data_IF_539970669928
#
_entry.id   IF_539970669928
#
_cell.length_a   1.000
_cell.length_b   1.000
_cell.length_c   1.000
_cell.angle_alpha   90.00
_cell.angle_beta   90.00
_cell.angle_gamma   90.00
#
_symmetry.space_group_name_H-M   'P 1'
#
loop_
_entity.id
_entity.type
_entity.pdbx_description
1 polymer ?
#
# COMPACT_ATOMS: atom_id res chain seq x y z
N UNK A 1 -6.22 -27.75 -7.94
CA UNK A 1 -6.84 -26.14 -7.73
C UNK A 1 -7.27 -26.12 -6.67
N UNK A 2 -7.81 -26.74 -6.16
CA UNK A 2 -8.55 -26.47 -5.08
C UNK A 2 -7.98 -26.41 -3.90
N UNK A 3 -7.18 -27.15 -3.60
CA UNK A 3 -6.13 -26.96 -2.39
C UNK A 3 -4.82 -25.81 -2.28
N UNK A 4 -4.47 -25.48 -3.45
CA UNK A 4 -3.41 -23.91 -3.84
C UNK A 4 -4.29 -22.84 -3.32
N UNK A 5 -5.62 -23.01 -4.07
CA UNK A 5 -6.55 -21.47 -3.95
C UNK A 5 -6.63 -21.78 -2.29
N UNK A 6 -7.05 -23.07 -1.30
CA UNK A 6 -7.24 -22.58 -0.14
C UNK A 6 -5.82 -21.83 0.83
N UNK A 7 -4.96 -22.89 0.74
CA UNK A 7 -3.59 -23.13 0.97
C UNK A 7 -2.87 -20.87 0.56
N UNK A 8 -3.50 -20.67 -1.09
CA UNK A 8 -3.16 -19.09 -0.94
C UNK A 8 -3.98 -18.44 0.26
N UNK A 9 -4.87 -18.39 0.11
CA UNK A 9 -6.28 -17.83 0.85
C UNK A 9 -5.94 -18.07 2.22
N UNK A 10 -5.48 -19.07 3.23
CA UNK A 10 -4.93 -19.05 4.12
C UNK A 10 -3.48 -18.52 4.19
N UNK A 11 -2.95 -18.33 3.53
CA UNK A 11 -1.66 -17.37 3.64
C UNK A 11 -2.12 -16.16 4.15
N UNK A 12 -2.98 -15.72 3.32
CA UNK A 12 -3.28 -14.34 3.46
C UNK A 12 -4.76 -13.84 3.98
N UNK A 13 -5.11 -14.83 5.27
CA UNK A 13 -5.77 -14.90 5.97
C UNK A 13 -5.22 -14.61 7.49
N UNK A 14 -3.75 -14.89 7.43
CA UNK A 14 -2.84 -15.02 8.52
C UNK A 14 -2.01 -13.41 9.04
N UNK A 15 -1.91 -12.98 9.87
CA UNK A 15 -1.09 -11.59 10.05
C UNK A 15 0.22 -12.03 9.63
N UNK A 16 0.99 -10.60 8.99
CA UNK A 16 2.61 -10.56 9.31
C UNK A 16 2.99 -10.28 10.23
N UNK A 17 4.24 -10.07 10.64
CA UNK A 17 5.13 -9.25 11.59
C UNK A 17 4.67 -7.76 11.46
N UNK A 18 4.36 -7.08 10.17
CA UNK A 18 3.77 -5.30 10.12
C UNK A 18 2.28 -5.65 10.46
N UNK A 19 1.35 -6.56 9.98
CA UNK A 19 0.41 -6.66 10.00
C UNK A 19 -0.50 -7.26 11.24
N UNK A 20 0.47 -7.36 12.12
CA UNK A 20 0.21 -8.07 13.58
C UNK A 20 -0.21 -6.80 14.47
N UNK A 21 -2.11 -6.62 14.76
CA UNK A 21 -2.35 -5.73 16.10
C UNK A 21 -1.45 -6.02 16.95
N UNK A 22 -1.01 -6.79 17.74
CA UNK A 22 -0.27 -7.24 19.01
C UNK A 22 -1.48 -7.07 20.40
N UNK A 23 -1.31 -6.79 21.52
CA UNK A 23 -1.59 -6.10 22.13
C UNK A 23 -3.05 -5.21 22.10
N UNK A 24 -3.07 -5.06 21.07
CA UNK A 24 -4.02 -4.05 20.42
C UNK A 24 -5.81 -4.24 19.34
N UNK A 25 -5.40 -5.36 19.69
CA UNK A 25 -6.60 -6.04 18.64
C UNK A 25 -8.03 -5.20 19.17
N UNK A 26 -8.31 -5.05 20.94
CA UNK A 26 -9.21 -4.64 21.43
C UNK A 26 -9.94 -3.33 20.86
N UNK A 27 -8.89 -2.75 19.75
CA UNK A 27 -9.41 -1.72 19.23
C UNK A 27 -10.00 -1.78 17.98
N UNK A 28 -9.98 -3.20 17.48
CA UNK A 28 -10.97 -3.89 16.44
C UNK A 28 -12.71 -3.91 16.37
N UNK A 29 -13.03 -3.99 17.94
CA UNK A 29 -14.35 -3.79 18.59
C UNK A 29 -15.02 -3.12 18.03
N UNK A 30 -16.04 -4.30 17.51
CA UNK A 30 -17.68 -3.33 16.83
C UNK A 30 -17.45 -2.80 15.80
N UNK A 31 -16.09 -2.89 14.98
CA UNK A 31 -15.92 -2.85 13.26
C UNK A 31 -17.20 -3.70 13.07
N UNK A 32 -17.47 -3.05 11.92
CA UNK A 32 -18.07 -3.54 10.99
C UNK A 32 -18.28 -4.72 9.89
N UNK A 33 -18.56 -5.68 9.23
CA UNK A 33 -18.59 -6.58 8.43
C UNK A 33 -18.51 -5.95 7.09
N UNK A 34 -19.14 -4.55 6.40
CA UNK A 34 -19.15 -3.85 5.12
C UNK A 34 -17.89 -3.80 4.59
N UNK A 35 -17.16 -3.69 3.80
CA UNK A 35 -15.96 -2.86 3.29
C UNK A 35 -16.71 -1.61 3.13
N UNK A 36 -17.29 -0.91 2.59
CA UNK A 36 -17.39 1.15 2.43
C UNK A 36 -16.89 1.16 4.19
N UNK A 37 -17.86 0.36 5.47
CA UNK A 37 -18.16 0.98 6.88
C UNK A 37 -16.62 0.90 7.26
N UNK A 38 -15.28 -0.61 6.66
CA UNK A 38 -14.26 -0.79 7.18
C UNK A 38 -13.18 0.43 6.76
N UNK A 39 -13.68 0.87 5.38
CA UNK A 39 -12.89 2.07 4.70
C UNK A 39 -12.91 2.96 5.33
N UNK A 40 -14.38 3.56 6.15
CA UNK A 40 -14.74 4.92 6.82
C UNK A 40 -13.87 4.75 8.09
N UNK A 41 -13.66 3.71 8.91
CA UNK A 41 -13.44 3.39 10.12
C UNK A 41 -11.78 3.71 9.77
N UNK A 42 -10.72 3.24 9.03
CA UNK A 42 -9.38 3.41 8.39
C UNK A 42 -9.21 5.29 8.09
N UNK A 43 -10.08 5.78 7.23
CA UNK A 43 -10.02 7.15 7.12
C UNK A 43 -10.36 8.02 7.88
N UNK A 44 -10.60 7.61 9.28
CA UNK A 44 -11.04 8.45 10.40
C UNK A 44 -9.90 8.48 11.56
N UNK A 45 -8.87 7.59 11.14
CA UNK A 45 -7.71 7.12 12.33
C UNK A 45 -5.92 7.59 11.52
N UNK A 46 -6.24 8.39 10.26
CA UNK A 46 -4.93 7.95 9.60
C UNK A 46 -5.05 9.46 9.11
N UNK A 47 -4.15 10.93 8.93
CA UNK A 47 -4.16 11.71 8.09
C UNK A 47 -2.98 11.62 7.19
N UNK A 48 -3.37 11.38 5.36
CA UNK A 48 -2.21 11.57 4.78
C UNK A 48 -1.59 12.40 4.44
N UNK A 49 -0.07 12.21 5.23
CA UNK A 49 0.91 13.55 5.19
C UNK A 49 0.87 14.59 3.83
N UNK A 50 0.91 14.17 2.68
CA UNK A 50 1.02 15.22 1.84
C UNK A 50 -0.60 16.42 1.42
N UNK A 51 -1.52 15.93 2.13
CA UNK A 51 -2.51 16.70 2.32
C UNK A 51 -2.41 17.37 3.53
N UNK A 52 -1.55 17.34 4.50
CA UNK A 52 -1.50 18.45 5.86
C UNK A 52 0.13 18.61 5.86
N UNK A 53 0.73 18.69 4.72
CA UNK A 53 2.19 19.53 4.74
C UNK A 53 2.37 20.90 4.76
N UNK A 54 0.78 21.15 4.17
CA UNK A 54 0.41 22.74 4.63
C UNK A 54 -0.65 23.07 4.67
N UNK A 55 -1.06 24.07 5.67
CA UNK A 55 -2.95 24.74 6.12
C UNK A 55 -3.94 24.71 5.21
N UNK A 56 -3.39 24.40 3.48
CA UNK A 56 -4.20 24.77 2.41
C UNK A 56 -5.49 23.83 2.33
N UNK A 57 -5.20 22.48 2.70
CA UNK A 57 -6.08 21.51 2.02
C UNK A 57 -7.29 21.18 3.44
N UNK A 58 -6.98 20.26 4.50
CA UNK A 58 -8.19 20.22 5.64
C UNK A 58 -8.35 20.77 6.20
N UNK A 59 -7.59 21.98 6.50
CA UNK A 59 -7.82 23.53 7.69
C UNK A 59 -6.75 22.80 8.24
N UNK A 60 -5.80 21.93 8.56
CA UNK A 60 -4.68 21.53 9.45
C UNK A 60 -3.32 21.22 8.60
N UNK A 61 -2.49 21.25 9.68
CA UNK A 61 -0.76 21.10 8.77
C UNK A 61 -0.39 20.19 9.88
N UNK A 62 1.06 20.02 9.76
CA UNK A 62 1.88 19.26 10.16
C UNK A 62 2.39 19.80 11.86
N UNK A 63 2.36 21.44 11.28
CA UNK A 63 2.91 22.30 12.61
C UNK A 63 1.91 22.00 13.60
N UNK A 64 0.48 21.72 13.03
CA UNK A 64 -0.56 21.91 14.23
C UNK A 64 -0.52 20.29 15.06
N UNK A 65 -0.39 19.87 14.35
CA UNK A 65 -0.10 18.14 15.01
C UNK A 65 0.67 18.27 15.69
N UNK A 66 2.35 18.73 15.28
CA UNK A 66 2.78 19.42 15.92
C UNK A 66 3.17 19.24 17.51
N UNK A 67 2.30 21.22 17.59
CA UNK A 67 1.77 21.79 18.28
C UNK A 67 1.52 21.12 19.79
N UNK A 68 0.80 19.76 19.51
CA UNK A 68 -0.05 19.06 20.15
C UNK A 68 1.11 18.28 21.37
N UNK A 69 2.24 18.30 21.24
CA UNK A 69 3.61 17.41 21.29
C UNK A 69 3.87 16.05 20.42
N UNK A 70 3.51 16.12 19.53
CA UNK A 70 3.71 14.91 18.81
C UNK A 70 4.51 15.38 17.38
N UNK A 71 5.20 13.99 17.41
CA UNK A 71 6.08 14.00 16.14
C UNK A 71 5.79 13.32 14.80
N UNK A 72 5.05 14.10 13.72
CA UNK A 72 4.68 13.57 12.82
C UNK A 72 5.86 12.94 12.15
N UNK A 73 6.88 13.36 11.96
CA UNK A 73 7.96 12.34 11.34
C UNK A 73 7.91 11.20 11.78
N UNK A 74 7.73 10.92 12.72
CA UNK A 74 7.76 9.50 13.83
C UNK A 74 6.73 8.82 13.48
N UNK A 75 5.64 9.72 13.19
CA UNK A 75 4.33 8.53 12.66
C UNK A 75 4.37 8.24 11.68
N UNK A 76 4.66 8.84 10.48
CA UNK A 76 4.64 8.53 9.23
C UNK A 76 5.48 7.64 8.87
N UNK A 77 6.74 7.02 9.96
CA UNK A 77 8.06 6.82 9.57
C UNK A 77 7.25 5.42 10.52
N UNK A 78 6.37 4.86 11.10
CA UNK A 78 5.66 3.61 11.89
C UNK A 78 5.38 2.83 10.80
N UNK A 79 6.07 1.58 11.11
CA UNK A 79 6.15 0.45 10.26
C UNK A 79 5.16 -0.39 10.89
N UNK A 80 4.74 -1.03 12.03
CA UNK A 80 4.04 -1.85 12.03
C UNK A 80 2.93 -1.41 12.27
N UNK A 81 1.59 -2.07 12.49
CA UNK A 81 0.23 -1.80 12.87
C UNK A 81 0.21 -1.77 14.31
N UNK A 82 0.65 -2.45 15.44
CA UNK A 82 1.04 -2.90 16.54
C UNK A 82 1.92 -1.40 17.17
N UNK A 83 2.71 -0.65 16.70
CA UNK A 83 3.00 0.82 16.78
C UNK A 83 2.03 2.29 16.39
N UNK A 84 1.61 1.37 15.28
CA UNK A 84 0.55 2.60 14.70
C UNK A 84 -0.73 2.57 16.01
N UNK A 85 -1.20 1.18 15.98
CA UNK A 85 -2.31 1.48 17.12
C UNK A 85 -1.25 2.00 18.60
N UNK A 86 -0.36 1.58 19.20
CA UNK A 86 0.12 2.15 20.83
C UNK A 86 -0.01 3.91 20.26
N UNK A 87 0.21 4.30 19.14
CA UNK A 87 -0.01 5.74 18.84
C UNK A 87 -1.52 5.86 18.74
N UNK A 88 -2.35 5.52 18.28
CA UNK A 88 -3.89 5.84 18.70
C UNK A 88 -4.06 5.89 19.93
N UNK A 89 -3.79 5.03 20.83
CA UNK A 89 -4.17 4.32 22.66
C UNK A 89 -3.60 5.99 23.01
N UNK A 90 -2.43 6.32 22.37
CA UNK A 90 -1.74 7.62 23.10
C UNK A 90 -2.33 8.78 22.75
N UNK A 91 -2.88 9.36 21.80
CA UNK A 91 -3.73 10.20 21.46
C UNK A 91 -5.21 9.92 21.80
N UNK A 92 -5.82 9.07 21.65
CA UNK A 92 -6.89 8.77 22.43
C UNK A 92 -7.16 6.65 22.85
N UNK A 93 -7.48 6.43 23.26
CA UNK A 93 -7.85 5.32 23.96
C UNK A 93 -9.51 5.05 23.85
N UNK A 94 -10.05 4.95 22.17
CA UNK A 94 -11.09 4.25 22.14
C UNK A 94 -10.86 3.32 20.42
N UNK A 95 -11.90 2.47 20.19
CA UNK A 95 -11.97 1.58 19.24
C UNK A 95 -12.01 2.35 18.08
N UNK A 96 -11.34 2.09 17.14
CA UNK A 96 -10.78 2.61 15.67
C UNK A 96 -12.35 2.99 15.51
N UNK A 97 -13.74 2.15 15.62
CA UNK A 97 -14.72 2.88 14.70
C UNK A 97 -15.49 4.40 15.29
N UNK A 98 -14.75 4.52 16.22
CA UNK A 98 -15.24 5.91 16.93
C UNK A 98 -14.31 6.99 16.18
N UNK A 99 -15.40 7.85 15.50
CA UNK A 99 -14.52 8.65 14.68
C UNK A 99 -13.53 9.93 15.73
N UNK A 100 -12.64 10.22 14.66
CA UNK A 100 -11.61 10.84 15.15
C UNK A 100 -11.63 12.21 14.78
N UNK A 101 -11.34 13.65 15.36
CA UNK A 101 -10.97 14.41 14.94
C UNK A 101 -9.79 14.77 14.03
N UNK A 102 -9.63 15.87 13.34
CA UNK A 102 -8.74 15.59 12.25
C UNK A 102 -7.32 15.29 13.19
N UNK A 103 -7.14 16.54 13.80
CA UNK A 103 -5.92 16.56 15.31
C UNK A 103 -5.37 15.50 15.59
N UNK A 104 -6.64 15.11 16.00
CA UNK A 104 -6.53 13.35 16.77
C UNK A 104 -5.97 11.75 15.67
N UNK A 105 -6.31 12.12 14.71
CA UNK A 105 -5.37 11.64 13.54
C UNK A 105 -3.82 10.90 13.40
N UNK A 106 -3.54 10.21 13.11
CA UNK A 106 -1.81 9.92 13.27
C UNK A 106 -2.14 10.01 11.46
N UNK A 107 -0.78 10.69 11.36
CA UNK A 107 0.30 10.85 9.96
C UNK A 107 0.64 9.70 9.44
N UNK A 108 0.71 9.24 7.94
CA UNK A 108 1.14 8.12 7.45
C UNK A 108 0.71 8.68 5.62
N UNK A 109 0.91 7.89 4.94
CA UNK A 109 0.85 7.61 3.57
C UNK A 109 -0.05 6.43 3.12
N UNK A 110 -0.65 6.35 1.77
CA UNK A 110 -1.41 5.20 1.23
C UNK A 110 -1.15 3.87 1.74
N UNK A 111 0.32 3.31 2.04
CA UNK A 111 0.59 2.54 2.40
C UNK A 111 -0.30 2.17 3.52
N UNK A 112 0.67 3.07 4.90
CA UNK A 112 -0.42 3.07 6.13
C UNK A 112 -1.82 2.78 6.32
N UNK A 113 -2.72 3.46 5.27
CA UNK A 113 -4.17 3.15 4.95
C UNK A 113 -4.67 1.88 4.77
N UNK A 114 -3.72 1.05 3.75
CA UNK A 114 -3.92 -0.22 3.10
C UNK A 114 -3.53 -1.15 4.10
N UNK A 115 -2.39 -0.93 4.88
CA UNK A 115 -1.94 -2.61 6.25
C UNK A 115 -3.00 -1.92 7.19
N UNK A 116 -3.33 -1.29 7.25
CA UNK A 116 -4.55 -0.95 8.51
C UNK A 116 -6.00 -1.99 7.94
N UNK A 117 -6.66 -1.33 6.81
CA UNK A 117 -7.72 -2.34 6.31
C UNK A 117 -7.17 -3.35 6.21
N UNK A 118 -6.03 -3.59 5.88
CA UNK A 118 -5.75 -5.90 5.83
C UNK A 118 -5.62 -6.10 6.84
N UNK A 119 -5.18 -5.82 8.07
CA UNK A 119 -4.63 -5.87 9.35
C UNK A 119 -6.39 -6.19 10.39
N UNK A 120 -7.44 -5.48 9.72
CA UNK A 120 -8.47 -5.66 10.16
C UNK A 120 -9.52 -6.66 9.15
N UNK A 121 -8.81 -6.82 8.23
CA UNK A 121 -9.59 -7.99 7.09
C UNK A 121 -8.82 -9.00 7.80
N UNK A 122 -7.74 -8.80 7.90
CA UNK A 122 -6.85 -10.79 8.77
C UNK A 122 -7.41 -10.88 10.00
N UNK A 123 -7.87 -9.94 10.73
CA UNK A 123 -8.57 -10.03 11.88
C UNK A 123 -10.13 -10.65 12.03
N UNK A 124 -10.65 -9.99 10.83
CA UNK A 124 -12.50 -10.61 10.88
C UNK A 124 -11.76 -12.23 9.99
N UNK A 125 -10.62 -12.26 9.94
CA UNK A 125 -10.28 -14.35 8.51
C UNK A 125 -10.70 -13.75 7.54
N UNK A 126 -10.99 -12.31 7.34
CA UNK A 126 -10.83 -12.22 5.38
C UNK A 126 -9.32 -12.00 5.09
N UNK A 127 -8.98 -13.08 3.96
CA UNK A 127 -7.79 -13.25 3.13
C UNK A 127 -7.66 -11.38 2.11
N UNK A 128 -6.46 -10.78 2.84
CA UNK A 128 -5.67 -9.81 2.51
C UNK A 128 -4.77 -9.76 2.08
N UNK A 129 -4.29 -8.66 1.08
CA UNK A 129 -2.68 -8.61 0.69
C UNK A 129 -2.43 -7.56 -0.03
N UNK A 130 -1.38 -6.36 0.39
CA UNK A 130 -1.41 -5.29 -0.30
C UNK A 130 -0.65 -5.23 -1.35
N UNK A 131 -0.80 -4.21 -2.13
CA UNK A 131 -0.50 -4.30 -4.04
C UNK A 131 0.50 -3.03 -3.76
N UNK A 132 1.65 -2.95 -5.00
CA UNK A 132 2.24 -1.89 -4.49
C UNK A 132 2.10 -1.09 -6.17
N UNK A 133 1.58 -0.11 -6.39
CA UNK A 133 1.34 0.12 -8.39
C UNK A 133 1.61 1.92 -8.36
N UNK A 134 0.80 2.19 -9.45
CA UNK A 134 0.51 3.06 -9.63
C UNK A 134 -1.13 3.55 -10.09
N UNK A 135 -1.84 4.73 -9.61
CA UNK A 135 -2.88 4.63 -9.89
C UNK A 135 -3.46 6.06 -10.54
N UNK A 136 -4.22 6.22 -11.54
CA UNK A 136 -4.40 7.43 -12.09
C UNK A 136 -5.64 8.56 -11.62
N UNK A 137 -6.03 7.68 -10.76
CA UNK A 137 -7.07 8.96 -10.01
C UNK A 137 -6.47 9.80 -8.97
N UNK A 138 -4.96 9.93 -8.82
CA UNK A 138 -4.72 10.97 -8.13
C UNK A 138 -4.87 12.09 -8.35
N UNK A 139 -5.03 12.39 -9.41
CA UNK A 139 -4.98 13.79 -10.07
C UNK A 139 -6.34 14.27 -10.71
N UNK A 140 -6.57 15.45 -10.89
CA UNK A 140 -8.18 15.78 -11.37
C UNK A 140 -7.86 15.75 -13.18
N UNK A 141 -8.86 15.28 -14.11
CA UNK A 141 -8.73 15.64 -14.73
C UNK A 141 -8.27 16.63 -15.31
N UNK A 142 -7.78 16.89 -16.76
CA UNK A 142 -7.00 16.33 -17.84
C UNK A 142 -5.63 15.34 -17.66
N UNK A 143 -4.82 16.01 -16.35
CA UNK A 143 -3.88 15.06 -16.28
C UNK A 143 -4.19 13.94 -15.94
N UNK A 144 -3.55 12.74 -17.08
CA UNK A 144 -3.29 11.52 -17.33
C UNK A 144 -1.93 10.87 -16.70
N UNK A 145 -1.86 10.63 -15.33
CA UNK A 145 -0.88 10.15 -14.67
C UNK A 145 -0.93 9.73 -13.27
N UNK A 146 0.06 8.26 -13.79
CA UNK A 146 -0.25 7.27 -12.66
C UNK A 146 0.80 7.36 -11.61
N UNK A 147 0.45 7.66 -10.50
CA UNK A 147 1.17 8.52 -9.53
C UNK A 147 1.61 6.98 -8.43
N UNK A 148 2.50 7.08 -7.69
CA UNK A 148 2.70 5.87 -6.56
C UNK A 148 1.92 5.87 -5.93
N UNK A 149 1.62 4.44 -5.77
CA UNK A 149 0.23 4.24 -4.62
C UNK A 149 0.75 2.88 -4.28
N UNK A 150 0.06 2.71 -3.06
CA UNK A 150 -0.60 1.48 -2.45
C UNK A 150 -1.80 0.89 -2.11
N UNK A 151 -2.20 -0.20 -2.21
CA UNK A 151 -3.93 -0.39 -2.12
C UNK A 151 -3.91 -2.20 -1.62
N UNK A 152 -5.13 -2.26 -1.15
CA UNK A 152 -5.67 -3.43 -0.07
C UNK A 152 -5.95 -4.20 -1.53
N UNK A 153 -5.82 -5.54 -1.61
CA UNK A 153 -6.28 -6.27 -2.31
C UNK A 153 -7.13 -7.46 -1.27
N UNK A 154 -8.40 -7.89 -1.27
CA UNK A 154 -8.87 -9.16 -0.69
C UNK A 154 -9.53 -9.76 -1.73
N UNK A 155 -9.92 -11.08 -1.00
CA UNK A 155 -10.89 -12.20 -1.56
C UNK A 155 -12.53 -12.15 -0.68
N UNK A 156 -13.32 -12.14 -2.47
CA UNK A 156 -14.30 -11.82 -2.03
C UNK A 156 -15.06 -13.44 -2.52
N UNK A 157 -15.28 -13.90 -0.87
CA UNK A 157 -16.13 -15.37 -1.36
C UNK A 157 -16.99 -15.59 -2.22
N UNK A 158 -18.16 -14.39 -1.61
CA UNK A 158 -19.59 -14.68 -2.87
C UNK A 158 -18.91 -14.86 -4.13
N UNK A 159 -18.03 -13.69 -4.63
CA UNK A 159 -17.53 -13.60 -6.10
C UNK A 159 -16.59 -14.79 -6.61
N UNK A 160 -15.93 -14.96 -5.54
CA UNK A 160 -15.11 -16.09 -5.70
C UNK A 160 -13.48 -15.25 -6.62
N UNK A 161 -13.39 -13.82 -6.16
CA UNK A 161 -12.41 -13.11 -6.95
C UNK A 161 -11.31 -11.94 -5.85
N UNK A 162 -10.56 -11.65 -6.61
CA UNK A 162 -9.80 -10.70 -5.47
C UNK A 162 -10.68 -8.97 -6.05
N UNK A 163 -10.68 -8.33 -5.12
CA UNK A 163 -11.55 -6.80 -5.01
C UNK A 163 -10.25 -6.06 -4.99
N UNK A 164 -10.25 -5.08 -5.63
CA UNK A 164 -8.90 -4.38 -5.43
C UNK A 164 -9.37 -2.97 -4.49
N UNK A 165 -8.68 -2.56 -3.20
CA UNK A 165 -9.74 -1.56 -2.52
C UNK A 165 -8.65 0.02 -2.46
N UNK A 166 -9.35 1.14 -2.48
CA UNK A 166 -8.56 1.90 -1.61
C UNK A 166 -8.96 2.71 -0.61
N UNK A 167 -8.34 2.27 0.62
CA UNK A 167 -8.42 2.85 1.68
C UNK A 167 -8.69 4.73 2.15
N UNK A 168 -7.53 4.87 0.95
CA UNK A 168 -7.22 6.34 1.66
C UNK A 168 -8.15 7.58 1.33
N UNK A 169 -8.64 6.96 -0.15
CA UNK A 169 -9.12 8.28 -0.85
C UNK A 169 -10.95 8.89 0.08
N UNK A 170 -10.75 9.38 0.82
CA UNK A 170 -11.95 9.62 1.96
C UNK A 170 -12.84 10.82 1.04
N UNK A 171 -13.90 11.81 1.33
CA UNK A 171 -14.69 12.70 0.97
C UNK A 171 -14.31 14.10 0.23
N UNK A 172 -13.31 14.12 0.99
CA UNK A 172 -12.38 15.17 0.93
C UNK A 172 -11.21 15.44 -0.39
N UNK A 173 -10.84 14.45 -0.43
CA UNK A 173 -9.89 13.87 -1.52
C UNK A 173 -10.66 13.66 -2.90
N UNK A 174 -11.80 12.99 -2.51
CA UNK A 174 -12.69 12.53 -3.94
C UNK A 174 -13.25 13.73 -4.37
N UNK A 175 -12.96 14.93 -3.55
CA UNK A 175 -13.95 16.24 -4.18
C UNK A 175 -12.71 17.29 -4.96
N UNK A 176 -11.28 17.01 -3.76
CA UNK A 176 -9.99 17.82 -4.47
C UNK A 176 -9.56 17.15 -5.89
N UNK A 177 -9.52 15.91 -5.95
CA UNK A 177 -9.22 15.46 -6.94
C UNK A 177 -9.71 15.24 -8.22
N UNK A 178 -11.50 15.04 -8.09
CA UNK A 178 -12.18 14.58 -8.84
C UNK A 178 -12.56 13.27 -9.20
N UNK A 179 -12.24 12.42 -7.98
CA UNK A 179 -12.56 10.82 -8.17
C UNK A 179 -14.27 10.36 -7.86
N UNK A 180 -14.43 9.92 -9.19
CA UNK A 180 -15.93 9.35 -9.64
C UNK A 180 -15.91 8.00 -9.38
N UNK A 181 -14.73 7.02 -9.19
CA UNK A 181 -14.63 5.41 -9.44
C UNK A 181 -15.11 4.88 -7.86
N UNK A 182 -15.70 4.05 -8.02
CA UNK A 182 -15.83 3.43 -6.42
C UNK A 182 -14.22 2.85 -6.45
N UNK A 183 -14.23 2.93 -4.70
CA UNK A 183 -13.09 2.73 -4.54
C UNK A 183 -13.02 1.72 -3.60
N UNK A 184 -13.96 0.77 -3.25
CA UNK A 184 -14.34 -0.43 -3.30
C UNK A 184 -14.14 -1.46 -3.90
N UNK A 185 -14.02 -1.42 -5.11
CA UNK A 185 -13.75 -2.21 -6.20
C UNK A 185 -12.74 -1.09 -7.84
N UNK A 186 -11.81 -0.63 -7.01
CA UNK A 186 -11.35 0.21 -8.30
C UNK A 186 -10.85 -0.70 -9.42
N UNK A 187 -11.32 -0.20 -10.30
CA UNK A 187 -10.88 -0.74 -11.78
C UNK A 187 -9.47 -0.92 -12.17
N UNK A 188 -8.51 -2.09 -12.76
CA UNK A 188 -7.70 -2.99 -13.06
C UNK A 188 -6.95 -1.65 -13.80
N UNK A 189 -7.70 -1.35 -14.40
CA UNK A 189 -6.66 -0.26 -15.80
C UNK A 189 -6.84 1.44 -14.93
N UNK A 190 -7.51 1.59 -13.53
CA UNK A 190 -7.11 3.06 -13.21
C UNK A 190 -5.87 2.70 -12.10
N UNK A 191 -5.72 1.63 -11.27
CA UNK A 191 -4.50 1.34 -10.85
C UNK A 191 -3.92 0.05 -11.39
N UNK A 192 -2.77 0.72 -11.83
CA UNK A 192 -1.48 -0.43 -12.41
C UNK A 192 -0.58 -1.15 -11.39
N UNK A 193 -0.95 -2.21 -11.31
CA UNK A 193 0.04 -3.12 -10.25
C UNK A 193 1.35 -2.99 -11.27
N UNK A 194 2.19 -3.21 -10.09
CA UNK A 194 3.46 -3.43 -10.38
C UNK A 194 4.00 -3.80 -12.03
N UNK A 195 3.53 -5.11 -11.95
CA UNK A 195 3.74 -6.32 -13.30
C UNK A 195 3.38 -5.21 -14.11
N UNK A 196 2.08 -4.79 -14.36
CA UNK A 196 1.62 -4.29 -15.49
C UNK A 196 2.19 -2.57 -16.02
N UNK A 197 2.45 -2.14 -14.67
CA UNK A 197 3.29 -0.60 -14.97
C UNK A 197 4.40 -0.71 -15.92
N UNK A 198 5.04 -2.09 -15.41
CA UNK A 198 6.34 -2.24 -15.95
C UNK A 198 6.16 -3.11 -17.40
N UNK A 199 5.10 -3.87 -17.55
CA UNK A 199 4.78 -4.48 -19.38
C UNK A 199 4.17 -3.12 -19.59
N UNK A 200 3.44 -2.30 -19.28
CA UNK A 200 2.70 -0.82 -20.53
C UNK A 200 4.17 0.42 -20.84
N UNK A 201 4.68 0.27 -19.80
CA UNK A 201 5.74 1.00 -20.46
C UNK A 201 6.92 0.29 -21.02
N UNK A 202 7.32 -0.71 -21.17
CA UNK A 202 8.19 -1.48 -21.88
C UNK A 202 7.75 -1.94 -23.24
N UNK A 203 6.05 -1.77 -23.22
CA UNK A 203 5.43 -1.83 -24.86
C UNK A 203 5.03 -0.37 -25.40
N UNK A 204 5.40 0.48 -24.86
CA UNK A 204 5.34 1.95 -24.89
C UNK A 204 3.86 2.33 -24.65
N UNK A 205 3.19 1.76 -24.50
CA UNK A 205 1.79 1.70 -24.14
C UNK A 205 1.16 3.25 -22.97
N UNK A 206 2.78 3.77 -22.17
CA UNK A 206 2.31 4.66 -21.16
C UNK A 206 3.88 5.19 -21.09
N UNK A 207 4.30 6.59 -21.53
CA UNK A 207 5.42 7.14 -21.90
C UNK A 207 6.27 7.17 -20.37
N UNK A 208 6.92 7.28 -20.45
CA UNK A 208 8.14 7.15 -19.00
C UNK A 208 7.54 8.14 -18.11
N UNK A 209 7.42 9.51 -18.59
CA UNK A 209 6.90 10.65 -18.04
C UNK A 209 5.72 10.64 -17.68
N UNK A 210 4.63 9.53 -17.73
CA UNK A 210 3.27 9.98 -17.60
C UNK A 210 3.05 8.65 -16.28
N UNK A 211 3.86 7.85 -15.72
CA UNK A 211 3.96 7.07 -14.44
C UNK A 211 5.24 7.48 -13.68
N UNK A 212 5.02 7.55 -12.09
CA UNK A 212 5.78 7.51 -10.81
C UNK A 212 5.91 8.52 -9.66
N UNK A 213 6.15 8.99 -9.09
CA UNK A 213 6.34 9.93 -7.91
C UNK A 213 7.04 11.29 -8.12
N UNK A 214 7.13 12.34 -7.92
CA UNK A 214 8.20 13.55 -7.89
C UNK A 214 9.33 13.30 -9.36
N UNK A 215 10.23 13.40 -9.03
CA UNK A 215 11.20 13.15 -9.91
C UNK A 215 11.57 12.02 -10.48
N UNK A 216 10.86 10.52 -9.51
CA UNK A 216 11.49 9.32 -9.94
C UNK A 216 10.12 8.93 -10.84
N UNK A 217 10.65 8.53 -12.18
CA UNK A 217 9.49 8.31 -13.34
C UNK A 217 10.04 7.32 -13.91
N UNK A 218 9.07 6.72 -14.62
CA UNK A 218 9.03 5.90 -15.55
C UNK A 218 9.56 4.79 -15.19
N UNK A 219 10.91 3.47 -16.05
CA UNK A 219 11.35 2.27 -15.86
C UNK A 219 12.33 2.37 -14.63
N UNK A 220 12.44 3.31 -14.22
CA UNK A 220 13.32 3.37 -12.62
C UNK A 220 11.76 3.23 -11.36
N UNK A 221 11.12 3.97 -12.01
CA UNK A 221 10.21 3.70 -10.83
C UNK A 221 9.50 2.44 -11.18
N UNK A 222 8.99 2.40 -12.19
CA UNK A 222 8.86 0.77 -12.28
C UNK A 222 9.55 -0.50 -11.79
N UNK A 223 10.66 -0.59 -11.95
CA UNK A 223 11.66 -1.56 -11.61
C UNK A 223 11.68 -1.13 -9.97
N UNK A 224 11.29 -0.39 -9.36
CA UNK A 224 11.10 -0.11 -7.98
C UNK A 224 9.78 -0.96 -7.19
N UNK A 225 8.67 -0.52 -7.90
CA UNK A 225 7.54 -1.11 -8.16
C UNK A 225 7.69 -2.95 -8.07
N UNK A 226 8.15 -3.29 -8.84
CA UNK A 226 8.14 -4.61 -8.79
C UNK A 226 8.64 -5.51 -7.36
N UNK A 227 9.33 -4.51 -6.80
CA UNK A 227 9.56 -5.84 -5.93
C UNK A 227 9.17 -4.95 -4.55
N UNK A 228 8.24 -4.09 -4.41
CA UNK A 228 7.62 -3.43 -3.51
C UNK A 228 6.72 -4.74 -3.50
N UNK A 229 6.25 -4.90 -4.70
CA UNK A 229 5.01 -5.93 -5.34
C UNK A 229 5.00 -7.45 -4.59
N UNK A 230 6.62 -7.72 -4.99
CA UNK A 230 6.65 -8.96 -4.77
C UNK A 230 7.01 -9.04 -3.54
N UNK A 231 7.62 -8.32 -2.57
CA UNK A 231 7.71 -8.07 -0.93
C UNK A 231 6.37 -8.29 -0.71
N UNK A 232 5.18 -7.42 -1.19
CA UNK A 232 4.01 -7.14 -0.53
C UNK A 232 3.28 -8.81 -0.60
N UNK A 233 3.61 -9.52 -1.96
CA UNK A 233 3.03 -10.66 -2.49
C UNK A 233 3.20 -11.80 -0.99
N UNK A 234 4.54 -11.17 -0.77
CA UNK A 234 4.76 -12.23 0.25
C UNK A 234 4.66 -11.89 1.49
N UNK A 235 3.97 -11.26 1.91
CA UNK A 235 3.68 -10.18 3.35
C UNK A 235 4.94 -9.88 3.69
N UNK A 236 5.90 -9.33 3.48
CA UNK A 236 6.75 -7.97 3.90
C UNK A 236 6.29 -6.88 3.33
N UNK A 237 5.26 -6.44 3.84
CA UNK A 237 4.72 -4.92 3.27
C UNK A 237 5.57 -3.67 3.78
N UNK A 238 6.51 -3.42 2.72
CA UNK A 238 7.80 -2.48 2.81
C UNK A 238 6.99 -1.05 3.15
N UNK A 239 7.90 0.03 3.58
CA UNK A 239 7.54 1.38 3.86
C UNK A 239 7.67 1.83 2.21
N UNK A 240 7.12 2.84 1.89
CA UNK A 240 6.47 3.67 -0.01
C UNK A 240 7.92 3.52 -0.45
N UNK A 241 9.14 4.25 0.62
CA UNK A 241 10.85 4.70 0.12
C UNK A 241 11.56 3.29 0.40
N UNK A 242 10.95 2.11 0.86
CA UNK A 242 11.82 1.10 0.51
C UNK A 242 12.60 0.66 -0.70
N UNK A 243 13.61 0.47 -0.74
CA UNK A 243 13.86 -0.62 -2.27
C UNK A 243 15.61 -1.40 -1.33
N UNK A 244 15.81 -2.31 -2.19
CA UNK A 244 16.92 -2.66 -1.94
C UNK A 244 17.63 -3.34 -3.38
N UNK A 245 18.91 -3.98 -3.34
CA UNK A 245 19.12 -5.27 -4.69
C UNK A 245 19.53 -4.39 -5.76
N UNK A 246 19.34 -5.15 -6.86
CA UNK A 246 19.83 -4.75 -8.49
C UNK A 246 18.58 -3.53 -8.95
N UNK A 247 18.08 -4.03 -8.11
CA UNK A 247 16.65 -3.04 -8.57
C UNK A 247 16.57 -1.27 -7.85
N UNK A 248 17.17 -1.44 -7.07
CA UNK A 248 17.43 0.01 -6.29
C UNK A 248 18.85 0.43 -7.27
N UNK A 249 19.67 -0.16 -8.23
CA UNK A 249 21.22 0.29 -8.81
C UNK A 249 20.91 1.41 -10.01
N UNK A 250 21.50 2.20 -9.96
CA UNK A 250 21.82 2.55 -10.99
C UNK A 250 22.55 2.44 -11.84
N UNK A 251 22.50 0.98 -12.28
CA UNK A 251 23.27 0.37 -13.23
C UNK A 251 22.46 0.38 -14.21
N UNK A 252 22.76 0.60 -15.42
CA UNK A 252 22.09 -0.05 -16.59
C UNK A 252 22.27 -1.57 -16.21
N UNK A 253 20.47 -2.10 -16.91
CA UNK A 253 20.05 -3.56 -16.94
C UNK A 253 20.94 -3.88 -18.00
N UNK A 254 21.36 -5.09 -18.08
CA UNK A 254 21.68 -6.18 -18.49
C UNK A 254 20.72 -6.63 -19.92
N UNK A 255 20.67 -7.38 -20.50
CA UNK A 255 19.50 -8.16 -21.53
C UNK A 255 18.87 -8.89 -20.87
N UNK A 256 20.03 -9.83 -19.97
CA UNK A 256 19.16 -11.02 -19.27
C UNK A 256 18.88 -10.34 -17.81
N UNK A 257 18.91 -9.29 -17.39
CA UNK A 257 18.33 -8.98 -16.23
C UNK A 257 16.53 -8.06 -17.26
N UNK A 258 16.88 -7.26 -17.89
CA UNK A 258 15.59 -6.83 -18.52
C UNK A 258 14.41 -8.69 -18.53
N UNK A 259 15.19 -9.43 -19.08
CA UNK A 259 13.93 -10.75 -19.63
C UNK A 259 13.77 -11.25 -18.69
N UNK A 260 14.69 -11.21 -16.75
CA UNK A 260 13.63 -11.95 -15.89
C UNK A 260 13.22 -10.66 -15.21
N UNK A 261 12.91 -9.35 -15.73
CA UNK A 261 12.03 -8.50 -15.09
C UNK A 261 10.89 -8.61 -15.72
N UNK A 262 11.13 -8.59 -17.09
CA UNK A 262 9.76 -9.11 -17.75
C UNK A 262 8.74 -10.21 -17.89
N UNK A 263 9.80 -10.94 -17.15
CA UNK A 263 9.11 -12.41 -16.55
C UNK A 263 8.67 -12.29 -15.21
N UNK A 264 9.20 -12.03 -14.40
CA UNK A 264 8.51 -11.35 -13.06
C UNK A 264 7.52 -10.25 -13.12
N UNK A 265 7.78 -9.62 -13.77
CA UNK A 265 5.90 -8.49 -13.99
C UNK A 265 5.22 -9.04 -14.34
N UNK A 266 4.93 -10.39 -15.69
CA UNK A 266 4.03 -11.11 -16.02
C UNK A 266 3.92 -12.19 -14.49
N UNK A 267 4.22 -12.47 -13.92
CA UNK A 267 4.11 -13.54 -12.81
C UNK A 267 3.32 -12.71 -11.86
N UNK A 268 3.86 -11.48 -11.21
CA UNK A 268 3.36 -10.54 -10.19
C UNK A 268 1.96 -9.91 -10.82
N UNK A 269 1.98 -9.93 -12.38
CA UNK A 269 0.15 -9.18 -12.79
C UNK A 269 -0.88 -10.53 -12.74
N UNK A 270 -0.04 -11.67 -12.54
CA UNK A 270 -1.17 -12.79 -12.62
C UNK A 270 -1.00 -13.69 -11.21
N UNK A 271 -0.74 -12.71 -10.04
CA UNK A 271 -0.39 -13.50 -8.64
C UNK A 271 -1.62 -13.66 -7.83
N UNK A 272 -2.65 -13.90 -8.59
CA UNK A 272 -3.86 -14.24 -8.46
C UNK A 272 -4.41 -15.44 -8.36
N UNK A 273 -3.63 -15.87 -9.61
CA UNK A 273 -3.35 -17.56 -9.88
C UNK A 273 -2.44 -18.07 -9.06
N UNK A 274 -3.41 -19.44 -7.73
CA UNK A 274 -2.28 -20.21 -6.65
C UNK A 274 -0.80 -20.71 -7.42
N UNK A 275 -1.03 -20.98 -8.54
CA UNK A 275 0.24 -21.95 -9.10
C UNK A 275 1.33 -20.55 -9.29
N UNK A 276 0.66 -19.59 -9.61
CA UNK A 276 2.29 -18.40 -9.78
C UNK A 276 2.24 -18.06 -8.61
N UNK A 277 1.78 -17.57 -7.55
CA UNK A 277 1.46 -17.10 -6.22
C UNK A 277 2.66 -17.81 -5.66
N UNK A 278 2.53 -19.29 -5.66
CA UNK A 278 3.35 -20.42 -5.36
C UNK A 278 4.91 -20.22 -5.40
N UNK A 279 5.00 -20.14 -6.96
CA UNK A 279 5.89 -19.61 -8.10
C UNK A 279 6.72 -18.65 -7.53
N UNK A 280 6.18 -17.25 -7.12
CA UNK A 280 6.53 -16.26 -6.71
C UNK A 280 7.13 -16.02 -5.17
N UNK A 281 6.68 -17.29 -4.42
CA UNK A 281 6.94 -17.67 -3.15
C UNK A 281 8.29 -18.17 -2.92
N UNK A 282 8.42 -19.12 -4.05
CA UNK A 282 9.44 -19.73 -3.83
C UNK A 282 10.38 -19.25 -4.38
N UNK A 283 10.66 -17.94 -5.61
CA UNK A 283 11.17 -17.26 -6.48
C UNK A 283 11.95 -16.70 -4.92
N UNK A 284 11.10 -15.47 -4.10
CA UNK A 284 11.51 -15.01 -3.33
C UNK A 284 12.21 -15.14 -1.73
N UNK A 285 11.93 -16.40 -1.48
CA UNK A 285 12.59 -17.78 -0.68
C UNK A 285 14.13 -18.23 -1.07
N UNK A 286 14.35 -18.40 -2.03
CA UNK A 286 15.44 -18.85 -2.51
C UNK A 286 16.57 -17.99 -3.09
N UNK A 287 16.13 -16.44 -3.75
CA UNK A 287 16.70 -16.12 -4.46
C UNK A 287 17.48 -14.54 -3.45
N UNK A 288 18.50 -14.23 -4.01
CA UNK A 288 19.31 -13.73 -2.68
C UNK A 288 19.38 -12.59 -3.77
N UNK A 289 18.60 -12.31 -4.86
CA UNK A 289 18.64 -10.82 -5.43
C UNK A 289 17.17 -10.03 -4.96
N UNK A 290 16.41 -10.68 -4.23
CA UNK A 290 15.00 -10.44 -4.05
C UNK A 290 14.86 -10.42 -1.96
N UNK A 291 16.09 -10.91 -1.95
CA UNK A 291 15.47 -10.59 -0.30
C UNK A 291 16.37 -9.42 0.53
N UNK A 292 15.27 -8.61 1.38
CA UNK A 292 16.09 -7.73 2.22
C UNK A 292 17.67 -7.86 2.49
N UNK A 293 18.74 -7.35 2.06
CA UNK A 293 19.65 -7.81 2.73
C UNK A 293 19.97 -7.31 4.57
N UNK A 294 20.67 -8.50 4.99
CA UNK A 294 21.02 -8.38 6.18
C UNK A 294 21.47 -7.14 6.69
N UNK A 295 21.88 -6.10 6.39
CA UNK A 295 22.74 -5.08 6.73
C UNK A 295 21.75 -3.61 6.16
N UNK A 296 20.71 -3.71 5.75
CA UNK A 296 19.59 -3.10 5.39
C UNK A 296 18.97 -1.66 5.99
N UNK A 297 20.08 -0.82 6.08
CA UNK A 297 19.33 0.06 7.11
C UNK A 297 17.97 0.42 6.72
N UNK A 298 17.10 0.79 7.29
CA UNK A 298 15.95 1.27 6.87
C UNK A 298 15.60 2.74 7.10
N UNK A 299 15.74 3.08 5.71
CA UNK A 299 15.10 4.41 5.48
C UNK A 299 14.24 4.92 6.51
N UNK A 300 14.26 6.13 6.81
CA UNK A 300 13.15 7.07 7.42
C UNK A 300 12.77 8.47 6.55
N UNK A 301 11.59 8.25 5.77
CA UNK A 301 11.53 9.95 5.33
C UNK A 301 11.18 11.01 6.00
N UNK A 302 12.00 12.15 6.18
CA UNK A 302 11.48 13.41 7.14
C UNK A 302 11.24 14.43 6.33
N UNK A 303 9.90 15.14 6.59
CA UNK A 303 9.55 16.45 6.26
C UNK A 303 9.80 17.96 7.15
N UNK A 304 10.40 18.97 6.42
CA UNK A 304 10.38 20.20 7.17
C UNK A 304 9.24 20.60 7.27
N UNK A 305 8.74 20.98 8.36
CA UNK A 305 7.82 21.81 8.82
C UNK A 305 7.87 23.09 9.33
#
# INVERSE_FOLDING_TARGET
>A
MSDKLTDMLEYYRTQSELSDPGDFDYLYEGLPDDIPSLIKAVQNVILHFFWVYTDQNYGISLKDIASTGRDPNEEHNLRKISDRLAKFVAIKDEPIIVPRELIERTVGNCRDFSLLLISILRHKGIPARERSGAASYLHPPPKKFFEDHFVCEYWNEEEQKWFLVDAQIDDFQRKAMKVTLDTCDVPRDEFLGAGLSWTKIREGRIAPEQIGVGPFLGEKFARYKLIQDLASINKIEVMAWEHWGIWSSSEELTPELYEMMDKLAQDIANSGDPEIFFKLKELFENDKRFKVPDNYEYNTANFDY
#
